data_IF_928959968905
#
_entry.id   IF_928959968905
#
_cell.length_a   1.000
_cell.length_b   1.000
_cell.length_c   1.000
_cell.angle_alpha   90.00
_cell.angle_beta   90.00
_cell.angle_gamma   90.00
#
_symmetry.space_group_name_H-M   'P 1'
#
loop_
_entity.id
_entity.type
_entity.pdbx_description
1 polymer ?
#
# COMPACT_ATOMS: atom_id res chain seq x y z
N UNK A 1 27.81 12.44 -16.98
CA UNK A 1 27.80 12.90 -15.87
C UNK A 1 28.36 13.80 -14.99
N UNK A 2 27.18 15.13 -14.52
CA UNK A 2 27.83 16.22 -14.54
C UNK A 2 28.75 16.14 -12.91
N UNK A 3 29.11 17.32 -13.10
CA UNK A 3 30.41 17.33 -11.87
C UNK A 3 29.38 17.90 -10.41
N UNK A 4 29.65 17.14 -9.35
CA UNK A 4 29.30 17.04 -7.92
C UNK A 4 28.77 18.58 -8.07
N UNK A 5 27.81 19.31 -7.78
CA UNK A 5 27.93 20.42 -6.67
C UNK A 5 27.43 20.15 -5.51
N UNK A 6 28.61 20.22 -4.64
CA UNK A 6 28.59 19.93 -2.95
C UNK A 6 27.20 21.14 -2.32
N UNK A 7 26.91 21.70 -3.15
CA UNK A 7 26.09 22.97 -2.30
C UNK A 7 24.87 22.50 -2.66
N UNK A 8 24.54 21.43 -3.45
CA UNK A 8 22.75 20.97 -4.27
C UNK A 8 22.48 19.71 -3.27
N UNK A 9 21.86 19.22 -2.36
CA UNK A 9 21.51 18.01 -1.72
C UNK A 9 21.09 17.24 -2.89
N UNK A 10 21.12 15.91 -2.74
CA UNK A 10 20.77 14.90 -3.31
C UNK A 10 19.82 14.29 -2.41
N UNK A 11 18.45 13.95 -3.06
CA UNK A 11 17.61 13.29 -2.06
C UNK A 11 16.80 11.41 -3.16
N UNK A 12 16.89 11.00 -2.35
CA UNK A 12 16.19 9.67 -3.07
C UNK A 12 14.84 9.35 -2.41
N UNK A 13 14.33 8.77 -3.54
CA UNK A 13 12.59 8.57 -2.66
C UNK A 13 12.91 6.57 -1.51
N UNK A 14 12.63 7.28 -0.43
CA UNK A 14 12.80 5.73 0.18
C UNK A 14 11.46 5.09 0.61
N UNK A 15 10.54 5.36 0.85
CA UNK A 15 9.54 4.33 1.32
C UNK A 15 7.74 5.93 1.08
N UNK A 16 6.98 5.21 1.11
CA UNK A 16 5.96 5.34 1.59
C UNK A 16 5.04 4.98 2.79
N UNK A 17 4.68 5.22 4.03
CA UNK A 17 4.16 4.83 4.88
C UNK A 17 3.04 5.28 4.75
N UNK A 18 1.82 4.25 5.40
CA UNK A 18 0.77 4.38 6.07
C UNK A 18 0.41 4.43 7.22
N UNK A 19 -0.56 4.90 7.82
CA UNK A 19 -1.18 5.03 9.29
C UNK A 19 -2.03 3.88 9.49
N UNK A 20 -1.90 3.09 10.55
CA UNK A 20 -2.76 2.09 10.80
C UNK A 20 -3.08 1.78 12.30
N UNK A 21 -3.79 1.05 12.73
CA UNK A 21 -4.30 0.82 14.09
C UNK A 21 -2.70 -0.69 14.51
N UNK A 22 -2.61 -1.36 13.64
CA UNK A 22 -1.66 -2.31 13.68
C UNK A 22 -0.84 -2.78 12.78
N UNK A 23 0.58 -1.62 12.68
CA UNK A 23 1.35 -2.38 11.71
C UNK A 23 2.13 -3.52 11.37
N UNK A 24 2.14 -4.60 12.40
CA UNK A 24 2.71 -5.86 12.02
C UNK A 24 1.15 -6.54 10.94
N UNK A 25 -0.43 -6.59 11.64
CA UNK A 25 -1.16 -7.03 10.92
C UNK A 25 -0.96 -6.36 9.35
N UNK A 26 -1.18 -5.46 9.14
CA UNK A 26 -1.22 -4.61 7.80
C UNK A 26 0.44 -4.34 6.65
N UNK A 27 1.56 -4.78 7.83
CA UNK A 27 2.52 -5.14 6.99
C UNK A 27 2.67 -6.69 6.36
N UNK A 28 2.22 -7.74 6.92
CA UNK A 28 1.89 -8.59 6.97
C UNK A 28 0.91 -9.32 5.49
N UNK A 29 0.09 -8.26 5.51
CA UNK A 29 -0.95 -8.13 4.04
C UNK A 29 -0.02 -7.91 2.93
N UNK A 30 0.57 -7.18 3.37
CA UNK A 30 1.55 -6.32 2.02
C UNK A 30 2.85 -7.60 1.75
N UNK A 31 3.35 -7.61 2.60
CA UNK A 31 4.36 -8.61 2.59
C UNK A 31 4.35 -9.79 1.58
N UNK A 32 3.11 -10.60 1.76
CA UNK A 32 2.22 -11.80 1.05
C UNK A 32 2.18 -11.19 -0.38
N UNK A 33 1.14 -10.27 0.03
CA UNK A 33 0.69 -9.96 -1.55
C UNK A 33 1.92 -9.43 -2.50
N UNK A 34 2.79 -8.65 -2.24
CA UNK A 34 3.64 -8.23 -3.17
C UNK A 34 5.20 -9.04 -2.90
N UNK A 35 5.20 -9.53 -1.95
CA UNK A 35 6.10 -10.65 -2.08
C UNK A 35 7.53 -9.79 -0.94
N UNK A 36 7.70 -8.91 0.01
CA UNK A 36 8.50 -7.85 -0.01
C UNK A 36 8.95 -8.62 1.67
N UNK A 37 10.28 -8.49 1.96
CA UNK A 37 10.93 -9.19 2.94
C UNK A 37 10.53 -8.00 4.26
N UNK A 38 10.48 -7.97 5.27
CA UNK A 38 10.36 -6.76 6.53
C UNK A 38 11.76 -6.39 6.89
N UNK A 39 12.21 -4.90 6.65
CA UNK A 39 13.49 -4.98 6.93
C UNK A 39 13.96 -4.36 8.51
N UNK A 40 12.53 -3.54 8.65
CA UNK A 40 12.81 -3.16 9.95
C UNK A 40 11.85 -3.30 10.59
N UNK A 41 11.73 -3.66 11.55
CA UNK A 41 10.11 -3.87 12.80
C UNK A 41 10.60 -3.46 14.10
N UNK A 42 9.48 -2.63 15.07
CA UNK A 42 9.21 -2.11 16.39
C UNK A 42 8.03 -2.23 16.29
N UNK A 43 7.33 -2.38 17.99
CA UNK A 43 6.05 -2.67 18.51
C UNK A 43 5.39 -1.73 16.93
N UNK A 44 6.11 0.03 16.72
CA UNK A 44 5.20 1.22 16.52
C UNK A 44 5.70 1.40 15.14
N UNK A 45 6.26 0.19 14.43
CA UNK A 45 6.59 1.11 12.98
C UNK A 45 7.44 -0.77 12.28
N UNK A 46 6.90 -0.83 10.93
CA UNK A 46 7.04 -2.11 10.27
C UNK A 46 7.89 -1.70 9.01
N UNK A 47 8.75 -1.61 8.56
CA UNK A 47 8.96 -1.50 7.27
C UNK A 47 9.32 -2.82 5.96
N UNK A 48 8.90 -2.73 5.20
CA UNK A 48 9.09 -3.83 4.09
C UNK A 48 10.16 -2.95 2.95
N UNK A 49 10.72 -3.99 2.35
CA UNK A 49 11.53 -3.11 1.24
C UNK A 49 12.75 -4.47 0.18
N UNK A 50 12.38 -3.62 -0.82
CA UNK A 50 13.98 -4.60 -1.34
C UNK A 50 14.68 -3.92 -1.69
N UNK A 51 16.24 -4.38 -2.51
CA UNK A 51 16.85 -3.49 -2.90
C UNK A 51 16.55 -2.90 -4.21
N UNK A 52 16.87 -1.65 -4.72
CA UNK A 52 16.30 -0.88 -5.99
C UNK A 52 15.23 -0.11 -6.28
N UNK A 53 14.12 -0.45 -5.11
CA UNK A 53 12.81 0.48 -5.08
C UNK A 53 12.65 0.84 -3.66
N UNK A 54 11.57 1.61 -3.66
CA UNK A 54 10.91 2.33 -3.06
C UNK A 54 10.55 1.31 -1.55
N UNK A 55 10.37 1.53 -0.49
CA UNK A 55 9.75 0.06 0.59
C UNK A 55 7.98 1.02 0.86
N UNK A 56 8.12 0.40 1.91
CA UNK A 56 6.34 0.98 2.78
C UNK A 56 6.90 0.21 3.72
N UNK A 57 6.20 1.51 4.25
CA UNK A 57 6.11 1.24 6.13
C UNK A 57 4.67 1.25 6.39
N UNK A 58 4.81 1.19 7.78
CA UNK A 58 3.60 0.93 8.25
C UNK A 58 3.39 1.66 9.77
N UNK A 59 3.47 2.91 10.11
CA UNK A 59 2.73 3.33 11.18
C UNK A 59 1.84 2.93 12.04
N UNK A 60 1.77 3.05 13.30
CA UNK A 60 1.14 3.07 14.30
C UNK A 60 0.76 4.03 14.87
N UNK A 61 -0.16 4.19 14.80
CA UNK A 61 -1.19 5.54 14.77
C UNK A 61 -2.59 5.02 15.97
N UNK A 62 -2.49 5.84 17.30
CA UNK A 62 -3.13 5.53 18.46
C UNK A 62 -5.00 5.84 17.74
N UNK A 63 -4.87 6.66 17.70
CA UNK A 63 -6.67 7.35 17.47
C UNK A 63 -7.00 7.35 15.75
N UNK A 64 -6.25 6.18 15.14
CA UNK A 64 -6.34 5.77 13.58
C UNK A 64 -7.69 6.13 13.30
N UNK A 65 -8.51 6.61 12.42
CA UNK A 65 -9.21 6.73 11.81
C UNK A 65 -9.96 6.25 10.03
N UNK A 66 -10.07 4.99 10.10
CA UNK A 66 -10.47 4.16 8.68
C UNK A 66 -11.02 4.81 8.09
N UNK A 67 -10.22 5.53 6.61
CA UNK A 67 -10.77 6.11 5.55
C UNK A 67 -11.85 5.15 4.95
N UNK A 68 -12.91 5.93 3.95
CA UNK A 68 -14.50 5.80 3.72
C UNK A 68 -14.47 5.50 2.25
N UNK A 69 -14.59 4.88 1.95
CA UNK A 69 -14.85 4.49 0.20
C UNK A 69 -16.06 3.92 -0.41
N UNK A 70 -16.79 4.11 -1.26
CA UNK A 70 -16.59 5.57 -1.68
C UNK A 70 -17.47 6.77 -1.38
N UNK A 71 -17.51 6.47 -0.23
CA UNK A 71 -18.35 7.97 0.15
C UNK A 71 -16.97 8.40 0.88
N UNK A 72 -16.81 10.03 0.86
CA UNK A 72 -15.60 10.66 1.10
C UNK A 72 -15.84 10.96 2.69
N UNK A 73 -16.67 10.32 3.77
CA UNK A 73 -16.58 11.02 4.91
C UNK A 73 -15.14 10.99 5.88
N UNK A 74 -14.42 10.00 5.37
CA UNK A 74 -13.19 10.02 5.94
C UNK A 74 -12.47 9.76 4.59
N UNK A 75 -11.96 10.69 4.29
CA UNK A 75 -11.43 10.95 2.69
C UNK A 75 -10.04 10.05 2.59
N UNK A 76 -9.44 9.26 1.70
CA UNK A 76 -8.14 9.14 1.44
C UNK A 76 -7.63 10.07 0.78
N UNK A 77 -6.13 10.08 1.41
CA UNK A 77 -5.07 11.70 0.68
C UNK A 77 -4.46 10.57 -0.67
N UNK A 78 -4.15 9.66 -0.54
CA UNK A 78 -3.60 8.72 -1.77
C UNK A 78 -3.79 7.12 -1.34
N UNK A 79 -3.46 6.93 -2.63
CA UNK A 79 -3.39 5.24 -2.94
C UNK A 79 -2.42 4.61 -3.38
N UNK A 80 -2.07 3.45 -3.45
CA UNK A 80 -1.23 2.48 -4.00
C UNK A 80 -1.90 1.67 -5.36
N UNK A 81 -1.36 1.52 -6.25
CA UNK A 81 -1.80 0.70 -7.46
C UNK A 81 -0.61 -0.35 -7.71
N UNK A 82 -1.47 -1.79 -7.85
CA UNK A 82 -0.86 -3.16 -7.96
C UNK A 82 -1.01 -3.21 -9.62
N UNK A 83 0.32 -3.29 -10.26
CA UNK A 83 0.35 -4.22 -11.93
C UNK A 83 -0.15 -5.37 -11.56
N UNK A 84 -1.35 -6.10 -12.27
CA UNK A 84 -1.82 -7.67 -12.11
C UNK A 84 -1.57 -8.28 -13.87
N UNK A 85 -1.81 -9.02 -13.94
CA UNK A 85 -1.76 -10.17 -14.71
C UNK A 85 -3.00 -10.25 -15.32
N UNK A 86 -3.81 -10.46 -14.06
CA UNK A 86 -5.41 -11.28 -14.16
C UNK A 86 -6.31 -10.65 -12.97
N UNK A 87 -7.31 -9.93 -13.52
CA UNK A 87 -7.98 -9.19 -12.01
C UNK A 87 -8.74 -9.76 -11.40
N UNK A 88 -9.05 -11.72 -11.72
CA UNK A 88 -9.53 -12.54 -11.26
C UNK A 88 -8.93 -12.78 -10.25
N UNK A 89 -7.95 -13.47 -10.61
CA UNK A 89 -6.87 -14.47 -9.91
C UNK A 89 -6.37 -13.10 -8.65
N UNK A 90 -5.99 -11.88 -9.14
CA UNK A 90 -5.22 -11.22 -8.41
C UNK A 90 -6.05 -10.51 -7.00
N UNK A 91 -7.58 -10.99 -7.74
CA UNK A 91 -8.61 -10.04 -6.25
C UNK A 91 -9.13 -11.36 -5.45
N UNK A 92 -9.23 -12.78 -6.01
CA UNK A 92 -9.15 -13.82 -5.29
C UNK A 92 -7.85 -14.22 -3.71
N UNK A 93 -6.83 -14.00 -4.53
CA UNK A 93 -5.73 -13.77 -3.38
C UNK A 93 -5.76 -12.71 -2.63
N UNK A 94 -5.66 -11.59 -2.93
CA UNK A 94 -6.00 -10.35 -1.96
C UNK A 94 -6.94 -10.38 -1.41
N UNK A 95 -8.06 -10.91 -1.52
CA UNK A 95 -9.66 -11.66 -0.24
C UNK A 95 -9.12 -12.27 0.71
N UNK A 96 -8.02 -13.61 0.18
CA UNK A 96 -7.87 -14.78 0.78
C UNK A 96 -6.48 -14.19 1.96
N UNK A 97 -6.03 -12.70 1.52
CA UNK A 97 -4.83 -12.40 2.92
C UNK A 97 -5.60 -11.51 3.55
N UNK A 98 -7.07 -11.13 3.21
CA UNK A 98 -8.04 -10.48 4.37
C UNK A 98 -7.89 -8.74 4.16
N UNK A 99 -8.24 -8.61 2.27
CA UNK A 99 -8.65 -7.65 2.10
C UNK A 99 -9.83 -7.77 1.73
N UNK A 100 -10.45 -6.59 1.37
CA UNK A 100 -12.16 -6.51 1.05
C UNK A 100 -12.25 -5.43 0.02
N UNK A 101 -13.69 -6.40 -0.83
CA UNK A 101 -14.10 -5.94 -2.27
C UNK A 101 -15.20 -5.13 -1.67
N UNK A 102 -15.22 -3.39 -2.10
CA UNK A 102 -16.45 -2.77 -1.77
C UNK A 102 -17.15 -3.60 -2.95
N UNK A 103 -18.40 -2.84 -3.15
CA UNK A 103 -19.68 -3.75 -3.74
C UNK A 103 -19.51 -2.45 -4.80
N UNK A 104 -19.17 -0.75 -5.00
CA UNK A 104 -19.06 -0.01 -5.90
C UNK A 104 -17.61 -0.09 -6.22
N UNK A 105 -17.67 -0.34 -7.78
CA UNK A 105 -16.52 -0.50 -8.38
C UNK A 105 -16.61 0.25 -9.91
N UNK A 106 -15.60 1.31 -9.93
CA UNK A 106 -16.38 1.97 -11.34
C UNK A 106 -15.87 1.67 -12.64
N UNK A 107 -14.85 0.82 -13.01
CA UNK A 107 -14.55 0.30 -13.98
C UNK A 107 -13.67 -1.45 -14.07
N UNK A 108 -14.86 -2.02 -13.43
CA UNK A 108 -14.18 -3.55 -12.90
C UNK A 108 -13.18 -4.75 -13.98
N UNK A 109 -14.05 -4.55 -14.95
CA UNK A 109 -12.82 -4.96 -16.21
C UNK A 109 -11.54 -4.65 -16.47
N UNK A 110 -11.44 -3.24 -16.14
CA UNK A 110 -9.50 -2.44 -16.59
C UNK A 110 -9.21 -2.50 -14.96
N UNK A 111 -10.17 -1.79 -13.71
CA UNK A 111 -8.91 -2.00 -12.70
C UNK A 111 -9.97 -2.11 -12.20
N UNK A 112 -9.64 -2.67 -10.19
CA UNK A 112 -10.99 -3.00 -9.59
C UNK A 112 -9.93 -2.24 -7.99
N UNK A 113 -10.91 -1.93 -6.85
CA UNK A 113 -10.50 -0.83 -5.59
C UNK A 113 -10.86 -2.14 -5.19
N UNK A 114 -9.92 -2.45 -3.78
CA UNK A 114 -9.55 -3.12 -2.90
C UNK A 114 -9.68 -2.60 -1.63
N UNK A 115 -9.52 -2.45 -0.42
CA UNK A 115 -9.61 -2.00 1.01
C UNK A 115 -8.56 -3.09 1.46
N UNK A 116 -7.48 -2.56 2.06
CA UNK A 116 -6.35 -3.42 2.87
C UNK A 116 -7.26 -3.76 4.12
N UNK A 117 -6.36 -4.06 5.33
CA UNK A 117 -7.15 -4.95 6.38
C UNK A 117 -7.05 -3.20 7.81
N UNK A 118 -6.74 -1.89 7.17
CA UNK A 118 -6.76 -1.59 7.64
C UNK A 118 -7.63 0.23 6.96
N UNK A 119 -8.47 -0.71 6.05
CA UNK A 119 -9.05 -0.23 5.04
C UNK A 119 -8.86 0.86 4.19
N UNK A 120 -7.51 0.83 3.87
CA UNK A 120 -7.05 2.06 3.08
C UNK A 120 -7.45 1.70 0.96
N UNK A 121 -7.94 2.16 0.75
CA UNK A 121 -8.06 1.86 -0.69
C UNK A 121 -7.24 1.72 -1.34
N UNK A 122 -6.95 0.99 -2.31
CA UNK A 122 -6.03 0.61 -3.08
C UNK A 122 -6.23 -0.27 -4.94
N UNK A 123 -5.84 -0.21 -5.15
CA UNK A 123 -5.95 -0.38 -6.68
C UNK A 123 -5.35 -1.77 -7.69
N UNK A 124 -5.60 -2.71 -8.37
CA UNK A 124 -5.60 -3.52 -8.73
C UNK A 124 -5.60 -3.10 -10.30
N UNK A 125 -4.57 -3.25 -11.18
CA UNK A 125 -5.05 -2.92 -12.77
C UNK A 125 -4.57 -3.89 -13.55
N UNK A 126 -4.71 -4.20 -14.87
CA UNK A 126 -3.61 -4.96 -15.94
C UNK A 126 -3.30 -3.89 -16.67
N UNK A 127 -3.38 -2.17 -16.74
CA UNK A 127 -3.00 -1.16 -17.44
C UNK A 127 -1.44 -0.94 -17.06
N UNK A 128 -1.37 -1.24 -15.79
CA UNK A 128 0.49 -0.91 -15.73
C UNK A 128 1.03 -2.05 -15.20
#
# INVERSE_FOLDING_TARGET
>A
MTTEDTSTPTFRYSAVTFDCPDPAELALFYAEALGLPVVFSTDDFVLLGQEGAAGLGFNRLADYRRPTWPAASQAKQAHIELGVDDLDAAQARLLALGGVKPEFQPDPDRWRVLLDPAGHPFCISTLV
#
